data_IF_443312019887
#
_entry.id   IF_443312019887
#
_cell.length_a   1.000
_cell.length_b   1.000
_cell.length_c   1.000
_cell.angle_alpha   90.00
_cell.angle_beta   90.00
_cell.angle_gamma   90.00
#
_symmetry.space_group_name_H-M   'P 1'
#
loop_
_entity.id
_entity.type
_entity.pdbx_description
1 polymer ?
#
# COMPACT_ATOMS: atom_id res chain seq x y z
N UNK A 1 16.44 -8.80 -14.94
CA UNK A 1 15.77 -9.61 -14.14
C UNK A 1 14.83 -8.93 -14.07
N UNK A 2 13.01 -8.99 -15.21
CA UNK A 2 11.72 -8.58 -14.84
C UNK A 2 11.78 -9.87 -13.50
N UNK A 3 11.52 -8.70 -12.29
CA UNK A 3 10.90 -8.91 -11.18
C UNK A 3 9.41 -8.89 -11.72
N UNK A 4 8.84 -10.39 -11.53
CA UNK A 4 7.30 -10.78 -11.96
C UNK A 4 6.97 -9.95 -10.72
N UNK A 5 6.08 -9.33 -10.90
CA UNK A 5 5.01 -8.49 -9.97
C UNK A 5 3.91 -9.12 -10.10
N UNK A 6 3.45 -9.43 -9.04
CA UNK A 6 2.07 -10.32 -8.97
C UNK A 6 0.96 -9.45 -9.63
N UNK A 7 1.13 -8.43 -9.75
CA UNK A 7 -0.01 -7.38 -10.49
C UNK A 7 -0.66 -7.49 -11.53
N UNK A 8 -1.71 -7.98 -11.62
CA UNK A 8 -2.17 -7.60 -13.14
C UNK A 8 -1.87 -6.00 -13.96
N UNK A 9 -2.48 -6.00 -15.02
CA UNK A 9 -1.29 -4.70 -15.78
C UNK A 9 -2.41 -3.62 -15.05
N UNK A 10 -3.56 -3.80 -15.34
CA UNK A 10 -4.53 -2.55 -14.69
C UNK A 10 -4.64 -2.52 -13.59
N UNK A 11 -4.03 -3.55 -12.54
CA UNK A 11 -4.00 -3.25 -10.50
C UNK A 11 -2.78 -2.33 -10.77
N UNK A 12 -2.19 -2.49 -11.58
CA UNK A 12 -0.69 -2.01 -11.31
C UNK A 12 -0.92 -0.66 -11.65
N UNK A 13 -1.20 -0.33 -13.18
CA UNK A 13 -1.39 1.18 -13.48
C UNK A 13 -2.67 1.96 -12.43
N UNK A 14 -3.38 0.86 -11.89
CA UNK A 14 -4.42 1.87 -10.80
C UNK A 14 -3.91 2.25 -9.77
N UNK A 15 -2.65 1.42 -8.96
CA UNK A 15 -1.88 1.44 -7.46
C UNK A 15 -1.02 2.86 -8.17
N UNK A 16 -0.33 2.40 -9.64
CA UNK A 16 1.21 3.74 -9.76
C UNK A 16 -0.14 5.06 -9.82
N UNK A 17 -1.41 5.02 -10.54
CA UNK A 17 -1.88 6.84 -10.62
C UNK A 17 -2.31 7.14 -8.90
N UNK A 18 -2.68 6.09 -8.50
CA UNK A 18 -3.14 6.30 -6.77
C UNK A 18 -2.35 7.22 -5.98
N UNK A 19 -1.06 6.45 -5.82
CA UNK A 19 0.26 6.45 -4.84
C UNK A 19 0.40 8.28 -5.95
N UNK A 20 0.49 8.56 -6.71
CA UNK A 20 0.86 10.26 -7.57
C UNK A 20 -0.65 11.08 -7.04
N UNK A 21 -1.33 10.97 -6.82
CA UNK A 21 -2.40 11.20 -6.72
C UNK A 21 -2.26 11.77 -4.87
N UNK A 22 -2.65 10.76 -4.40
CA UNK A 22 -2.76 10.70 -2.82
C UNK A 22 -1.58 11.96 -1.86
N UNK A 23 -2.35 13.18 -1.88
CA UNK A 23 -1.44 13.66 -0.98
C UNK A 23 -1.29 13.83 0.59
N UNK A 24 -2.38 13.38 1.44
CA UNK A 24 -2.57 12.93 2.69
C UNK A 24 -3.34 12.11 2.89
N UNK A 25 -2.95 10.82 3.70
CA UNK A 25 -3.47 9.62 4.08
C UNK A 25 -2.74 8.14 3.34
N UNK A 26 -3.80 7.27 3.52
CA UNK A 26 -3.29 6.00 3.29
C UNK A 26 -3.80 5.15 1.92
N UNK A 27 -2.94 4.12 1.33
CA UNK A 27 -3.82 3.31 0.45
C UNK A 27 -3.58 1.88 0.82
N UNK A 28 -4.45 1.18 1.15
CA UNK A 28 -4.48 -0.57 1.65
C UNK A 28 -4.67 -1.30 0.71
N UNK A 29 -3.84 -2.48 0.49
CA UNK A 29 -4.03 -3.35 -0.54
C UNK A 29 -4.12 -4.62 0.13
N UNK A 30 -5.43 -5.02 -0.18
CA UNK A 30 -5.56 -6.31 0.91
C UNK A 30 -5.31 -7.65 -0.26
N UNK A 31 -4.31 -8.65 0.15
CA UNK A 31 -4.03 -9.66 -0.75
C UNK A 31 -4.29 -10.69 0.11
N UNK A 32 -4.70 -12.16 -0.99
CA UNK A 32 -5.99 -13.53 -0.64
C UNK A 32 -4.98 -14.28 -2.33
N UNK A 33 -4.20 -15.45 -1.44
CA UNK A 33 -3.55 -16.54 -2.18
C UNK A 33 -2.42 -15.76 -3.23
N UNK A 34 -1.91 -14.51 -2.72
CA UNK A 34 -0.71 -14.08 -3.39
C UNK A 34 -1.05 -12.90 -4.58
N UNK A 35 -2.63 -12.82 -4.46
CA UNK A 35 -3.27 -11.86 -5.44
C UNK A 35 -3.72 -10.45 -4.55
N UNK A 36 -3.39 -9.26 -5.22
CA UNK A 36 -4.77 -8.04 -4.90
C UNK A 36 -5.91 -8.43 -4.97
N UNK A 37 -6.54 -8.33 -3.98
CA UNK A 37 -8.27 -8.52 -4.36
C UNK A 37 -8.88 -7.48 -3.62
N UNK A 38 -8.59 -6.29 -3.04
CA UNK A 38 -9.00 -5.16 -2.62
C UNK A 38 -7.89 -4.07 -2.46
N UNK A 39 -8.77 -2.79 -2.74
CA UNK A 39 -7.61 -1.75 -2.85
C UNK A 39 -8.85 -0.69 -2.12
N UNK A 40 -8.19 0.18 -1.07
CA UNK A 40 -9.28 1.12 -0.70
C UNK A 40 -7.71 2.40 -0.36
N UNK A 41 -8.80 3.38 -1.29
CA UNK A 41 -7.75 4.65 -0.46
C UNK A 41 -8.50 6.07 0.56
N UNK A 42 -7.82 5.37 1.54
CA UNK A 42 -8.31 7.25 2.83
C UNK A 42 -7.17 8.09 2.30
N UNK A 43 -8.08 9.59 2.40
CA UNK A 43 -7.37 10.83 2.17
C UNK A 43 -8.36 11.75 3.03
N UNK A 44 -7.30 12.56 3.63
CA UNK A 44 -7.81 13.84 4.45
C UNK A 44 -7.25 14.79 3.50
N UNK A 45 -7.97 15.93 3.38
CA UNK A 45 -7.85 17.30 2.87
C UNK A 45 -7.76 18.38 3.98
N UNK A 46 -6.63 18.88 4.50
CA UNK A 46 -6.39 20.15 4.93
C UNK A 46 -6.76 21.13 4.44
N UNK A 47 -7.84 22.01 4.78
CA UNK A 47 -7.54 23.09 4.91
C UNK A 47 -6.99 23.81 5.65
N UNK A 48 -6.18 25.12 5.05
CA UNK A 48 -5.38 25.91 6.14
C UNK A 48 -6.60 27.20 6.29
N UNK A 49 -6.31 27.35 7.52
CA UNK A 49 -6.75 28.56 8.35
C UNK A 49 -6.35 29.97 7.57
N UNK A 50 -7.53 30.57 6.96
CA UNK A 50 -6.31 31.71 6.17
C UNK A 50 -5.64 32.83 6.45
N UNK A 51 -4.06 32.02 6.34
CA UNK A 51 -3.26 32.79 6.38
C UNK A 51 -1.99 33.18 5.47
N UNK A 52 -2.15 34.60 5.19
CA UNK A 52 -1.04 34.79 4.19
C UNK A 52 0.20 34.15 4.18
N UNK A 53 0.46 33.62 3.31
CA UNK A 53 1.67 33.58 2.41
C UNK A 53 1.79 32.03 2.11
N UNK A 54 1.62 31.98 0.51
CA UNK A 54 1.89 31.01 -0.57
C UNK A 54 3.43 30.57 -0.22
N UNK A 55 3.50 29.31 0.17
CA UNK A 55 4.63 28.67 -0.13
C UNK A 55 4.72 27.57 -0.91
N UNK A 56 4.67 27.48 -2.14
CA UNK A 56 4.61 26.61 -2.92
C UNK A 56 5.99 25.72 -2.67
N UNK A 57 6.28 24.92 -1.57
CA UNK A 57 7.04 23.73 -1.71
C UNK A 57 6.35 22.76 -2.59
N UNK A 58 6.65 22.65 -3.78
CA UNK A 58 6.82 21.54 -4.78
C UNK A 58 7.95 20.91 -4.43
N UNK A 59 7.54 20.13 -3.32
CA UNK A 59 8.61 19.26 -2.84
C UNK A 59 8.84 18.32 -3.80
N UNK A 60 10.01 18.65 -4.61
CA UNK A 60 10.34 17.41 -5.81
C UNK A 60 9.99 15.47 -5.46
N UNK A 61 8.68 15.76 -6.12
CA UNK A 61 8.30 14.24 -5.25
C UNK A 61 9.32 13.07 -5.95
N UNK A 62 10.08 12.71 -4.86
CA UNK A 62 11.00 11.41 -5.05
C UNK A 62 10.01 10.36 -6.23
N UNK A 63 10.44 9.94 -7.42
CA UNK A 63 9.94 9.40 -8.53
C UNK A 63 8.87 8.01 -8.03
N UNK A 64 7.89 8.41 -8.52
CA UNK A 64 6.51 7.54 -8.28
C UNK A 64 7.13 5.95 -8.09
N UNK A 65 8.52 5.88 -8.98
CA UNK A 65 9.27 4.53 -8.93
C UNK A 65 9.69 4.17 -7.84
N UNK A 66 10.39 4.82 -7.48
CA UNK A 66 11.07 4.24 -6.07
C UNK A 66 9.79 3.71 -4.44
N UNK A 67 8.72 4.23 -4.95
CA UNK A 67 7.80 4.25 -3.99
C UNK A 67 7.07 2.54 -4.20
N UNK A 68 7.23 2.17 -5.70
CA UNK A 68 6.29 1.48 -6.43
C UNK A 68 7.11 0.09 -6.15
N UNK A 69 8.58 0.06 -5.90
CA UNK A 69 9.50 -0.75 -5.70
C UNK A 69 9.32 -1.24 -4.73
N UNK A 70 8.99 0.18 -3.45
CA UNK A 70 9.26 -0.49 -1.82
C UNK A 70 8.15 -0.96 -1.90
N UNK A 71 6.64 -0.89 -2.42
CA UNK A 71 5.65 -1.89 -2.66
C UNK A 71 5.72 -3.23 -3.38
N UNK A 72 6.64 -3.25 -3.88
CA UNK A 72 6.64 -4.55 -4.93
C UNK A 72 7.35 -5.45 -3.26
N UNK A 73 8.16 -4.76 -2.99
CA UNK A 73 9.15 -5.83 -1.93
C UNK A 73 8.18 -5.63 -1.16
N UNK A 74 7.31 -5.34 -0.80
CA UNK A 74 6.31 -5.42 0.65
C UNK A 74 5.50 -6.81 0.80
N UNK A 75 4.82 -6.58 -1.29
CA UNK A 75 3.92 -7.71 -1.18
C UNK A 75 4.59 -8.50 -1.97
N UNK A 76 6.18 -8.84 -2.19
CA UNK A 76 6.84 -10.03 -2.16
C UNK A 76 6.27 -11.00 -1.16
N UNK A 77 5.79 -12.52 -1.38
CA UNK A 77 5.93 -13.76 -1.10
C UNK A 77 4.72 -13.26 -0.01
N UNK A 78 3.99 -12.42 0.40
CA UNK A 78 2.07 -12.48 1.09
C UNK A 78 1.57 -13.00 0.44
N UNK A 79 1.49 -14.00 1.23
CA UNK A 79 0.19 -14.75 0.57
C UNK A 79 -0.86 -14.50 0.77
N UNK A 80 -1.71 -14.11 2.52
CA UNK A 80 -3.02 -13.37 2.81
C UNK A 80 -2.32 -11.89 3.84
N UNK A 81 -2.97 -11.34 3.75
CA UNK A 81 -2.47 -10.41 4.41
C UNK A 81 -3.08 -8.73 3.99
N UNK A 82 -2.47 -7.55 4.35
CA UNK A 82 -2.72 -6.67 3.84
C UNK A 82 -1.25 -5.53 3.74
N UNK A 83 -0.64 -4.63 3.23
CA UNK A 83 0.28 -3.48 2.99
C UNK A 83 -0.77 -2.51 2.86
N UNK A 84 -0.47 -1.73 4.13
CA UNK A 84 -0.46 -0.32 3.81
C UNK A 84 0.77 0.77 3.54
N UNK A 85 0.35 1.81 2.45
CA UNK A 85 1.12 2.75 2.63
C UNK A 85 0.53 4.04 2.82
N UNK A 86 1.55 4.37 3.59
CA UNK A 86 0.85 5.93 4.11
C UNK A 86 2.01 7.56 3.40
N UNK A 87 0.98 8.36 3.22
CA UNK A 87 1.09 9.53 2.46
C UNK A 87 1.21 10.97 3.12
N UNK A 88 2.39 11.81 3.15
CA UNK A 88 2.54 13.06 3.58
C UNK A 88 2.63 13.99 2.61
N UNK A 89 2.53 14.99 2.42
CA UNK A 89 2.69 15.92 1.65
C UNK A 89 2.85 15.11 0.24
N UNK A 90 1.96 14.08 -0.97
CA UNK A 90 2.06 14.16 -2.19
C UNK A 90 3.75 12.48 -1.75
N UNK A 91 3.95 12.02 -0.79
CA UNK A 91 5.12 11.71 -0.58
C UNK A 91 4.48 10.11 0.37
N UNK A 92 4.84 8.72 -0.31
CA UNK A 92 4.97 7.66 0.35
C UNK A 92 6.24 8.06 1.79
N UNK A 93 5.50 8.08 3.29
CA UNK A 93 6.64 8.11 3.83
C UNK A 93 6.57 6.59 5.23
N UNK A 94 5.64 5.74 4.79
CA UNK A 94 5.62 4.73 5.22
C UNK A 94 4.90 3.28 4.68
N UNK A 95 5.90 2.19 4.41
CA UNK A 95 4.96 0.84 4.46
C UNK A 95 4.57 0.26 5.71
N UNK A 96 3.55 -0.51 5.92
CA UNK A 96 3.46 -1.48 6.65
C UNK A 96 2.69 -2.60 6.06
N UNK A 97 3.45 -4.22 5.93
CA UNK A 97 3.29 -4.97 5.81
C UNK A 97 2.76 -6.09 7.08
N UNK A 98 1.40 -6.44 6.93
CA UNK A 98 0.67 -7.23 7.93
C UNK A 98 0.64 -8.69 7.14
N UNK A 99 0.87 -9.93 7.72
CA UNK A 99 0.92 -11.22 7.50
C UNK A 99 -0.08 -11.77 8.13
N UNK A 100 -1.35 -12.24 8.07
CA UNK A 100 -2.95 -12.53 8.47
C UNK A 100 -2.64 -14.42 8.05
N UNK A 101 -2.86 -14.94 9.12
CA UNK A 101 -2.86 -16.68 9.43
C UNK A 101 -4.67 -17.09 8.73
N UNK A 102 -4.77 -18.01 8.50
CA UNK A 102 -6.61 -18.37 8.77
C UNK A 102 -6.46 -19.11 9.59
N UNK A 103 -7.38 -19.22 10.58
CA UNK A 103 -7.79 -20.26 11.61
C UNK A 103 -7.94 -21.25 11.34
N UNK A 104 -7.84 -21.93 10.34
CA UNK A 104 -7.90 -23.24 9.84
C UNK A 104 -6.42 -23.99 10.04
N UNK A 105 -5.54 -22.96 9.95
CA UNK A 105 -4.21 -23.17 9.66
C UNK A 105 -3.50 -23.86 11.22
N UNK A 106 -4.27 -22.67 12.06
CA UNK A 106 -3.70 -22.78 13.26
C UNK A 106 -4.65 -24.10 14.25
N UNK A 107 -6.16 -24.39 13.89
CA UNK A 107 -6.28 -25.74 14.21
C UNK A 107 -5.96 -26.85 13.95
N UNK A 108 -5.21 -26.72 12.81
CA UNK A 108 -5.29 -28.04 12.23
C UNK A 108 -3.27 -28.70 13.58
N UNK A 109 -3.26 -27.87 14.40
CA UNK A 109 -1.71 -28.13 15.52
C UNK A 109 -3.06 -29.00 16.60
N UNK A 110 -3.86 -28.81 16.70
CA UNK A 110 -4.57 -29.38 18.05
C UNK A 110 -5.53 -30.81 17.78
N UNK A 111 -4.94 -31.44 17.19
CA UNK A 111 -6.06 -33.18 16.65
C UNK A 111 -5.78 -34.17 16.59
N UNK A 112 -4.89 -34.01 18.16
CA UNK A 112 -5.07 -35.41 18.52
C UNK A 112 -6.28 -35.72 19.39
N UNK A 113 -7.03 -36.18 18.91
CA UNK A 113 -8.54 -36.53 19.47
C UNK A 113 -8.15 -38.06 20.08
N UNK A 114 -8.36 -38.10 21.91
CA UNK A 114 -8.52 -38.70 22.73
C UNK A 114 -9.93 -39.05 23.09
#
# INVERSE_FOLDING_TARGET
MEMEYPLAPEVRETVSRLMREIQFGMLTLTVQDGRIVQLERNETFQFPAVSSKAQPSRQVSKPATESLAGLAGALAGLQFGQVVVKFQAGRAIQIDRTEKRRWSDLMGIGGDGI
#
